data_IF_189080898671
#
_entry.id   IF_189080898671
#
_cell.length_a   1.000
_cell.length_b   1.000
_cell.length_c   1.000
_cell.angle_alpha   90.00
_cell.angle_beta   90.00
_cell.angle_gamma   90.00
#
_symmetry.space_group_name_H-M   'P 1'
#
loop_
_entity.id
_entity.type
_entity.pdbx_description
1 polymer ?
#
# COMPACT_ATOMS: atom_id res chain seq x y z
N UNK A 1 8.19 -1.95 12.00
CA UNK A 1 7.35 -3.25 12.11
C UNK A 1 6.78 -2.98 13.82
N UNK A 2 7.76 -3.28 14.72
CA UNK A 2 7.00 -3.21 16.02
C UNK A 2 5.96 -2.72 15.94
N UNK A 3 5.68 -1.29 16.11
CA UNK A 3 4.36 -0.95 16.38
C UNK A 3 2.98 -0.79 15.61
N UNK A 4 3.73 -1.05 14.20
CA UNK A 4 2.86 -1.91 13.04
C UNK A 4 1.95 -3.07 13.79
N UNK A 5 3.17 -4.40 14.08
CA UNK A 5 2.80 -5.88 14.72
C UNK A 5 1.55 -6.41 13.61
N UNK A 6 1.54 -6.49 12.32
CA UNK A 6 0.58 -6.67 11.68
C UNK A 6 0.94 -8.11 11.04
N UNK A 7 -0.02 -9.57 10.50
CA UNK A 7 0.79 -10.62 9.86
C UNK A 7 1.08 -10.51 8.78
N UNK A 8 0.79 -9.27 7.79
CA UNK A 8 0.79 -9.22 6.04
C UNK A 8 1.23 -7.67 6.26
N UNK A 9 2.14 -7.52 6.08
CA UNK A 9 2.80 -6.08 5.49
C UNK A 9 3.24 -5.71 3.72
N UNK A 10 2.76 -4.72 3.49
CA UNK A 10 3.07 -4.46 1.94
C UNK A 10 3.75 -3.55 2.35
N UNK A 11 4.79 -3.46 1.50
CA UNK A 11 6.57 -2.35 1.87
C UNK A 11 6.69 -1.69 0.64
N UNK A 12 6.51 -0.57 0.18
CA UNK A 12 6.65 0.20 -0.95
C UNK A 12 8.77 0.79 -1.02
N UNK A 13 8.85 0.56 -2.12
CA UNK A 13 10.59 1.79 -2.24
C UNK A 13 11.68 0.84 -1.72
N UNK A 14 11.43 -0.50 -1.93
CA UNK A 14 12.50 -1.60 -1.65
C UNK A 14 13.54 -1.51 -2.98
N UNK A 15 14.45 -1.21 -2.27
CA UNK A 15 15.94 -1.56 -3.55
C UNK A 15 16.20 -2.51 -3.61
N UNK A 16 16.24 -4.03 -2.61
CA UNK A 16 16.62 -4.86 -3.30
C UNK A 16 16.49 -6.16 -1.40
N UNK A 17 15.84 -7.19 -1.97
CA UNK A 17 15.38 -7.96 -1.37
C UNK A 17 16.27 -7.96 0.31
N UNK A 18 17.88 -8.32 0.03
CA UNK A 18 18.51 -8.16 1.28
C UNK A 18 18.20 -7.36 1.99
N UNK A 19 17.80 -6.06 1.99
CA UNK A 19 16.88 -4.67 2.50
C UNK A 19 16.21 -5.49 3.46
N UNK A 20 15.14 -6.38 3.21
CA UNK A 20 14.07 -6.92 3.61
C UNK A 20 14.81 -7.73 4.20
N UNK A 21 15.63 -8.47 4.67
CA UNK A 21 15.89 -9.42 5.16
C UNK A 21 16.80 -9.26 6.12
N UNK A 22 17.40 -8.02 6.21
CA UNK A 22 18.29 -7.28 7.25
C UNK A 22 17.03 -5.97 8.05
N UNK A 23 15.90 -6.15 7.30
CA UNK A 23 14.56 -5.72 8.28
C UNK A 23 14.41 -6.81 8.66
N UNK A 24 13.78 -7.96 8.36
CA UNK A 24 13.40 -8.76 9.49
C UNK A 24 14.21 -9.42 10.29
N UNK A 25 15.34 -9.67 9.98
CA UNK A 25 16.24 -10.06 11.09
C UNK A 25 16.43 -8.91 11.94
N UNK A 26 16.42 -7.73 12.44
CA UNK A 26 16.42 -6.25 13.22
C UNK A 26 14.94 -6.38 13.66
N UNK A 27 14.07 -7.94 13.45
CA UNK A 27 12.64 -7.43 14.58
C UNK A 27 12.12 -9.10 14.68
N UNK A 28 13.37 -9.56 15.54
CA UNK A 28 13.18 -11.17 16.10
C UNK A 28 11.73 -11.18 16.64
N UNK A 29 10.59 -10.62 17.12
CA UNK A 29 9.58 -10.97 16.78
C UNK A 29 8.36 -11.85 16.41
N UNK A 30 9.04 -11.87 14.85
CA UNK A 30 8.35 -12.26 14.07
C UNK A 30 9.03 -13.13 12.90
N UNK A 31 9.08 -13.85 12.90
CA UNK A 31 9.29 -14.86 11.53
C UNK A 31 8.78 -14.70 9.90
N UNK A 32 9.33 -13.03 9.19
CA UNK A 32 8.50 -13.10 8.35
C UNK A 32 8.86 -13.68 6.84
N UNK A 33 8.31 -14.43 6.43
CA UNK A 33 8.84 -14.80 4.94
C UNK A 33 8.45 -13.32 4.21
N UNK A 34 9.38 -13.46 2.76
CA UNK A 34 9.27 -12.38 1.57
C UNK A 34 8.91 -12.58 0.71
N UNK A 35 8.33 -11.65 -0.33
CA UNK A 35 7.78 -12.20 -1.31
C UNK A 35 8.54 -10.87 -1.85
N UNK A 36 9.27 -10.81 -2.91
CA UNK A 36 9.80 -9.86 -3.52
C UNK A 36 10.30 -9.91 -5.75
N UNK A 37 10.09 -9.14 -6.14
CA UNK A 37 10.61 -9.17 -7.40
C UNK A 37 10.71 -7.78 -8.01
N UNK A 38 11.88 -7.61 -8.62
CA UNK A 38 12.48 -6.50 -9.18
C UNK A 38 11.51 -6.06 -10.41
N UNK A 39 11.15 -5.24 -10.21
CA UNK A 39 10.73 -4.66 -11.63
C UNK A 39 11.49 -3.34 -12.53
N UNK A 40 11.05 -3.31 -13.64
CA UNK A 40 11.82 -2.03 -14.38
C UNK A 40 12.07 -0.85 -13.95
N UNK A 41 11.62 0.00 -12.95
CA UNK A 41 11.64 1.28 -12.06
C UNK A 41 13.13 1.71 -12.39
N UNK A 42 13.34 2.74 -12.98
CA UNK A 42 14.33 3.13 -13.56
C UNK A 42 15.09 3.48 -11.91
N UNK A 43 14.74 3.92 -10.79
CA UNK A 43 15.56 4.09 -9.75
C UNK A 43 15.84 2.74 -9.15
N UNK A 44 15.51 2.04 -9.62
CA UNK A 44 15.98 0.23 -8.99
C UNK A 44 14.80 0.06 -7.25
N UNK A 45 13.56 0.78 -7.36
CA UNK A 45 12.84 0.28 -5.96
C UNK A 45 11.44 -0.06 -6.34
N UNK A 46 11.26 -1.08 -5.99
CA UNK A 46 10.28 -2.11 -6.22
C UNK A 46 8.96 -2.50 -4.82
N UNK A 47 7.87 -3.59 -4.71
CA UNK A 47 7.44 -3.56 -4.01
C UNK A 47 7.06 -4.86 -3.41
N UNK A 48 7.26 -5.11 -2.32
CA UNK A 48 6.93 -6.13 -1.96
C UNK A 48 6.21 -6.64 -0.47
N UNK A 49 5.96 -7.75 -0.11
CA UNK A 49 5.33 -8.49 1.18
C UNK A 49 5.80 -8.82 1.58
N UNK A 50 5.99 -8.86 3.17
CA UNK A 50 6.49 -9.78 4.46
C UNK A 50 5.35 -10.14 5.12
N UNK A 51 5.41 -11.49 5.48
CA UNK A 51 3.84 -12.03 5.70
C UNK A 51 4.64 -12.93 7.03
N UNK A 52 3.76 -13.03 8.22
CA UNK A 52 3.52 -14.71 8.84
C UNK A 52 3.56 -16.06 8.41
N UNK A 53 3.94 -17.02 8.04
CA UNK A 53 3.81 -18.18 7.17
C UNK A 53 2.87 -18.64 8.01
N UNK A 54 2.83 -18.33 9.73
CA UNK A 54 1.36 -19.15 10.66
C UNK A 54 0.31 -18.53 10.12
N UNK A 55 0.00 -17.21 9.59
CA UNK A 55 -1.04 -16.54 9.22
C UNK A 55 -1.33 -16.88 7.77
N UNK A 56 -0.72 -16.39 7.10
CA UNK A 56 -1.27 -16.46 5.79
C UNK A 56 0.03 -17.37 4.56
N UNK A 57 -0.98 -18.75 4.61
CA UNK A 57 -0.24 -19.34 3.76
C UNK A 57 -0.63 -19.34 2.31
N UNK A 58 0.85 -18.83 1.30
CA UNK A 58 0.76 -18.26 0.28
C UNK A 58 0.31 -19.03 -0.66
N UNK A 59 0.19 -18.89 -1.79
CA UNK A 59 -0.49 -20.21 -2.94
C UNK A 59 0.23 -19.88 -4.08
N UNK A 60 0.12 -18.73 -4.76
CA UNK A 60 0.70 -18.16 -5.23
C UNK A 60 1.15 -16.76 -5.57
N UNK A 61 2.24 -16.30 -6.53
CA UNK A 61 2.81 -15.13 -6.25
C UNK A 61 3.32 -14.41 -7.72
N UNK A 62 3.12 -13.23 -8.09
CA UNK A 62 3.61 -12.55 -9.34
C UNK A 62 4.10 -11.28 -9.34
N UNK A 63 4.64 -10.66 -9.75
CA UNK A 63 5.34 -9.53 -10.56
C UNK A 63 4.07 -9.10 -11.64
N UNK A 64 3.05 -8.04 -11.70
CA UNK A 64 2.25 -7.56 -12.99
C UNK A 64 2.86 -6.51 -13.37
N UNK A 65 3.57 -6.44 -14.74
CA UNK A 65 4.12 -5.89 -15.19
C UNK A 65 3.42 -4.37 -15.87
N UNK A 66 3.88 -3.49 -15.16
CA UNK A 66 2.94 -1.74 -15.11
C UNK A 66 3.55 -0.91 -15.94
N UNK A 67 2.93 -1.41 -17.20
CA UNK A 67 3.41 -0.42 -18.50
C UNK A 67 3.01 0.89 -18.96
N UNK A 68 3.55 1.73 -18.62
CA UNK A 68 3.36 2.75 -18.75
C UNK A 68 2.84 3.44 -20.21
N UNK A 69 2.02 4.52 -19.97
CA UNK A 69 2.31 5.16 -21.45
C UNK A 69 3.16 6.07 -21.82
N UNK A 70 3.54 5.65 -23.22
CA UNK A 70 4.53 6.23 -24.28
C UNK A 70 5.77 5.14 -24.03
N UNK A 71 5.76 4.12 -23.12
CA UNK A 71 6.80 3.45 -22.90
C UNK A 71 7.62 3.45 -21.71
N UNK A 72 7.33 4.14 -20.70
CA UNK A 72 7.84 4.22 -19.55
C UNK A 72 7.94 3.38 -18.28
N UNK A 73 8.90 3.18 -17.64
CA UNK A 73 9.30 1.99 -16.52
C UNK A 73 8.61 2.74 -15.29
N UNK A 74 8.13 1.69 -14.33
CA UNK A 74 7.66 2.29 -13.15
C UNK A 74 7.47 0.77 -12.13
N UNK A 75 7.13 0.58 -10.99
CA UNK A 75 7.31 0.01 -10.15
C UNK A 75 5.69 -1.17 -10.51
N UNK A 76 6.30 -2.52 -10.91
CA UNK A 76 5.49 -3.38 -10.61
C UNK A 76 4.18 -3.67 -9.87
N UNK A 77 3.10 -4.09 -10.09
CA UNK A 77 2.38 -4.63 -8.88
C UNK A 77 2.58 -5.97 -8.54
N UNK A 78 2.97 -6.08 -7.07
CA UNK A 78 3.47 -6.86 -6.92
C UNK A 78 1.88 -7.31 -6.60
N UNK A 79 1.39 -8.85 -6.99
CA UNK A 79 0.42 -9.98 -6.75
C UNK A 79 0.41 -11.23 -5.38
N UNK A 80 -0.54 -11.79 -5.15
CA UNK A 80 -0.24 -12.79 -3.90
C UNK A 80 -1.65 -13.18 -3.78
N UNK A 81 -1.82 -14.51 -4.03
CA UNK A 81 -3.17 -15.02 -3.28
C UNK A 81 -2.41 -16.13 -2.37
N UNK A 82 -3.19 -15.72 -1.40
CA UNK A 82 -3.12 -16.84 0.06
C UNK A 82 -4.18 -17.41 0.29
N UNK A 83 -4.32 -17.88 1.34
CA UNK A 83 -5.34 -18.48 2.41
C UNK A 83 -5.02 -17.56 3.94
N UNK A 84 -5.91 -17.37 4.24
CA UNK A 84 -5.73 -16.64 5.92
C UNK A 84 -7.12 -16.84 6.52
N UNK A 85 -7.25 -17.60 7.36
CA UNK A 85 -8.17 -18.07 8.46
C UNK A 85 -8.97 -19.24 7.37
N UNK A 86 -8.37 -19.78 6.71
CA UNK A 86 -8.97 -20.72 5.80
C UNK A 86 -10.09 -20.43 4.40
N UNK A 87 -9.70 -18.83 4.20
CA UNK A 87 -10.45 -18.13 3.19
C UNK A 87 -9.60 -17.56 2.22
N UNK A 88 -9.62 -17.61 1.07
CA UNK A 88 -8.72 -17.44 0.07
C UNK A 88 -8.98 -15.87 -0.30
N UNK A 89 -7.88 -15.29 -0.53
CA UNK A 89 -7.83 -14.01 -0.28
C UNK A 89 -6.43 -12.98 -1.22
N UNK A 90 -7.27 -12.29 -2.12
CA UNK A 90 -5.86 -11.76 -3.06
C UNK A 90 -5.22 -10.52 -2.68
N UNK A 91 -3.71 -9.86 -2.64
CA UNK A 91 -3.32 -9.15 -1.97
C UNK A 91 -2.45 -8.26 -3.22
N UNK A 92 -2.73 -6.99 -3.49
CA UNK A 92 -1.93 -6.51 -4.41
C UNK A 92 -1.64 -5.35 -3.88
N UNK A 93 0.07 -5.26 -3.83
CA UNK A 93 0.80 -4.05 -3.60
C UNK A 93 0.88 -3.37 -4.26
N UNK A 94 1.26 -2.38 -4.35
CA UNK A 94 0.79 -0.99 -5.16
C UNK A 94 2.22 -0.15 -5.07
N UNK A 95 2.55 0.79 -5.77
CA UNK A 95 3.51 2.14 -5.64
C UNK A 95 3.17 2.82 -7.14
N UNK A 96 2.03 3.30 -7.14
CA UNK A 96 1.49 3.89 -8.13
C UNK A 96 2.67 5.34 -8.90
N UNK A 97 2.62 5.86 -10.37
CA UNK A 97 3.56 6.86 -10.15
C UNK A 97 3.70 8.11 -9.51
N UNK A 98 4.40 8.74 -9.04
CA UNK A 98 4.42 10.09 -8.17
C UNK A 98 3.81 11.21 -9.18
N UNK A 99 3.95 12.59 -8.43
CA UNK A 99 3.65 13.62 -8.71
C UNK A 99 5.44 14.16 -9.34
N UNK A 100 6.30 13.71 -8.86
CA UNK A 100 7.30 14.23 -9.78
C UNK A 100 7.22 14.45 -10.82
N UNK A 101 7.94 15.58 -11.25
CA UNK A 101 8.04 15.87 -12.70
C UNK A 101 6.34 16.99 -13.42
N UNK A 102 5.61 16.72 -12.06
CA UNK A 102 4.76 17.58 -12.43
C UNK A 102 3.23 16.51 -12.15
N UNK A 103 2.22 17.22 -11.47
CA UNK A 103 0.96 16.16 -10.77
C UNK A 103 0.33 16.09 -12.33
N UNK A 104 0.04 16.80 -13.55
CA UNK A 104 -1.05 16.47 -14.64
C UNK A 104 -0.09 15.40 -15.52
N UNK A 105 1.31 15.40 -15.71
CA UNK A 105 1.84 14.54 -16.12
C UNK A 105 1.48 12.74 -15.64
N UNK A 106 1.33 12.78 -14.16
CA UNK A 106 1.48 11.57 -13.94
C UNK A 106 0.08 11.59 -13.65
N UNK A 107 -0.88 11.82 -13.93
CA UNK A 107 -2.78 11.46 -14.16
C UNK A 107 -2.58 10.61 -14.88
N UNK A 108 -2.14 10.82 -16.19
CA UNK A 108 -2.78 9.35 -17.33
C UNK A 108 -1.98 8.32 -17.01
N UNK A 109 -0.53 8.65 -15.96
CA UNK A 109 0.23 7.25 -15.67
C UNK A 109 -0.56 6.23 -14.54
N UNK A 110 -1.11 6.99 -13.85
CA UNK A 110 -2.00 6.42 -13.10
C UNK A 110 -3.63 5.90 -13.42
N UNK A 111 -3.46 6.58 -14.28
CA UNK A 111 -4.96 6.47 -14.99
C UNK A 111 -4.91 4.80 -15.60
N UNK A 112 -3.56 4.73 -16.49
CA UNK A 112 -3.19 3.61 -16.94
C UNK A 112 -3.02 1.90 -15.91
N UNK A 113 -2.43 2.56 -14.95
CA UNK A 113 -2.39 1.76 -13.62
C UNK A 113 -3.31 1.37 -13.08
N UNK A 114 -4.21 2.16 -12.87
CA UNK A 114 -6.02 1.89 -12.55
C UNK A 114 -6.56 0.72 -13.44
N UNK A 115 -6.17 1.22 -14.59
CA UNK A 115 -7.09 0.16 -15.56
C UNK A 115 -6.48 -1.26 -15.57
N UNK A 116 -4.96 -1.23 -15.12
CA UNK A 116 -4.57 -2.38 -15.45
C UNK A 116 -5.18 -3.11 -13.98
N UNK A 117 -5.21 -2.38 -12.97
CA UNK A 117 -5.66 -3.30 -11.80
C UNK A 117 -7.23 -3.64 -12.04
N UNK A 118 -7.88 -2.72 -12.73
CA UNK A 118 -9.36 -2.91 -12.60
C UNK A 118 -9.51 -4.42 -13.81
N UNK A 119 -8.53 -4.49 -14.33
CA UNK A 119 -8.65 -5.51 -15.26
C UNK A 119 -8.33 -6.91 -14.46
N UNK A 120 -7.33 -6.87 -14.09
CA UNK A 120 -6.88 -7.76 -12.84
C UNK A 120 -8.11 -8.18 -12.00
N UNK A 121 -8.76 -7.67 -11.37
CA UNK A 121 -9.59 -7.90 -10.63
C UNK A 121 -10.70 -8.34 -11.21
N UNK A 122 -11.22 -7.98 -12.60
CA UNK A 122 -12.57 -8.63 -13.13
C UNK A 122 -12.12 -9.74 -13.63
N UNK A 123 -11.09 -9.95 -14.04
CA UNK A 123 -10.81 -11.19 -14.48
C UNK A 123 -10.33 -12.15 -12.85
N UNK A 124 -10.33 -12.04 -11.83
CA UNK A 124 -10.31 -12.79 -10.74
C UNK A 124 -12.30 -12.85 -10.31
N UNK A 125 -12.95 -11.61 -9.98
CA UNK A 125 -14.35 -11.75 -10.14
C UNK A 125 -14.85 -12.64 -11.35
N UNK A 126 -14.71 -13.16 -12.33
CA UNK A 126 -15.51 -13.50 -13.21
C UNK A 126 -15.08 -14.95 -13.00
N UNK A 127 -14.13 -15.47 -11.94
CA UNK A 127 -14.35 -16.61 -11.68
C UNK A 127 -14.90 -17.25 -10.13
N UNK A 128 -14.69 -15.64 -9.19
CA UNK A 128 -15.14 -15.61 -8.27
C UNK A 128 -15.65 -14.63 -7.35
N UNK A 129 -16.95 -14.17 -8.41
CA UNK A 129 -17.73 -13.10 -7.99
C UNK A 129 -17.87 -12.68 -6.25
N UNK A 130 -17.40 -13.62 -5.33
CA UNK A 130 -17.06 -13.08 -3.64
C UNK A 130 -15.66 -12.97 -3.71
N UNK A 131 -14.74 -13.18 -4.26
CA UNK A 131 -13.40 -13.17 -3.98
C UNK A 131 -13.09 -11.84 -2.95
N UNK A 132 -12.41 -12.10 -2.02
CA UNK A 132 -11.72 -11.63 -1.25
C UNK A 132 -10.47 -10.68 -1.69
N UNK A 133 -10.89 -9.01 -1.86
CA UNK A 133 -9.23 -8.54 -2.56
C UNK A 133 -9.32 -7.27 -1.98
N UNK A 134 -8.14 -7.56 -1.53
CA UNK A 134 -7.23 -6.04 -0.63
C UNK A 134 -6.00 -5.70 -1.54
N UNK A 135 -6.32 -3.92 -1.61
CA UNK A 135 -5.00 -3.65 -2.34
C UNK A 135 -4.30 -2.30 -0.75
N UNK A 136 -2.95 -2.67 -0.90
CA UNK A 136 -1.78 -1.81 -0.48
C UNK A 136 -0.97 -1.05 -1.01
N UNK A 137 -0.81 0.00 -0.19
CA UNK A 137 0.34 0.62 -0.54
C UNK A 137 0.19 2.42 -0.93
N UNK A 138 0.98 2.71 -1.56
CA UNK A 138 1.34 4.37 -2.75
C UNK A 138 0.43 4.53 -3.59
N UNK A 139 -0.91 5.21 -3.01
CA UNK A 139 -1.43 5.52 -4.86
C UNK A 139 -0.96 6.76 -5.16
N UNK A 140 -0.59 7.40 -4.02
CA UNK A 140 0.03 9.04 -5.14
C UNK A 140 -1.15 9.86 -5.36
N UNK A 141 -2.06 9.94 -4.82
CA UNK A 141 -3.63 10.07 -5.04
C UNK A 141 -4.68 10.00 -3.88
N UNK A 142 -4.80 11.02 -2.93
CA UNK A 142 -6.18 10.80 -2.40
C UNK A 142 -7.48 10.04 -2.72
N UNK A 143 -8.08 9.50 -1.98
CA UNK A 143 -9.34 8.48 -2.05
C UNK A 143 -9.91 9.60 -2.65
N UNK A 144 -10.38 10.44 -3.04
CA UNK A 144 -11.53 11.14 -3.84
C UNK A 144 -11.04 11.68 -5.34
N UNK A 145 -9.58 11.14 -5.28
CA UNK A 145 -9.39 11.28 -6.79
C UNK A 145 -9.77 10.92 -7.75
N UNK A 146 -9.69 11.09 -8.85
CA UNK A 146 -10.19 10.38 -10.10
C UNK A 146 -9.85 8.71 -10.48
N UNK A 147 -8.92 8.66 -10.07
CA UNK A 147 -7.96 7.59 -10.15
C UNK A 147 -8.34 6.53 -9.71
N UNK A 148 -8.04 7.05 -7.98
CA UNK A 148 -8.67 5.92 -6.91
C UNK A 148 -10.08 5.63 -6.86
N UNK A 149 -11.13 6.91 -7.55
CA UNK A 149 -12.25 6.50 -7.36
C UNK A 149 -12.96 5.55 -8.60
N UNK A 150 -12.13 5.62 -9.88
CA UNK A 150 -12.49 4.58 -10.65
C UNK A 150 -12.41 2.90 -10.22
N UNK A 151 -11.40 2.52 -9.46
CA UNK A 151 -11.57 1.36 -8.83
C UNK A 151 -12.82 0.96 -8.51
N UNK A 152 -13.93 1.81 -8.08
CA UNK A 152 -15.29 1.66 -7.55
C UNK A 152 -15.90 1.49 -8.26
N UNK A 153 -15.77 1.19 -9.90
CA UNK A 153 -16.83 0.36 -10.97
C UNK A 153 -16.18 -1.14 -11.32
N UNK A 154 -15.25 -1.60 -10.15
CA UNK A 154 -14.80 -3.01 -10.03
C UNK A 154 -15.45 -3.55 -8.51
N UNK A 155 -16.23 -2.81 -7.93
CA UNK A 155 -16.10 -2.74 -6.18
C UNK A 155 -15.37 -2.39 -5.45
N UNK A 156 -14.33 -1.77 -6.07
CA UNK A 156 -13.49 -1.67 -4.66
C UNK A 156 -13.74 -0.26 -3.75
N UNK A 157 -12.83 0.04 -3.10
CA UNK A 157 -13.52 1.37 -2.32
C UNK A 157 -12.06 1.55 -0.72
N UNK A 158 -11.47 2.71 -1.18
CA UNK A 158 -10.49 3.32 0.28
C UNK A 158 -11.29 3.06 1.16
N UNK A 159 -10.62 2.55 2.80
CA UNK A 159 -10.68 2.48 3.58
C UNK A 159 -10.80 4.21 4.24
N UNK A 160 -9.19 4.75 3.73
CA UNK A 160 -9.55 6.11 4.08
C UNK A 160 -10.23 6.97 3.76
N UNK A 161 -11.31 7.06 2.70
CA UNK A 161 -12.02 8.18 2.66
C UNK A 161 -12.93 8.71 3.32
N UNK A 162 -13.27 7.66 4.47
CA UNK A 162 -13.96 8.49 5.83
C UNK A 162 -13.35 9.72 6.68
N UNK A 163 -11.84 9.94 6.29
CA UNK A 163 -10.95 10.23 7.15
C UNK A 163 -10.70 11.63 6.22
N UNK A 164 -11.09 11.64 4.96
CA UNK A 164 -10.88 13.10 4.09
C UNK A 164 -11.34 14.36 5.21
N UNK A 165 -10.78 15.09 5.29
CA UNK A 165 -11.17 16.74 5.51
C UNK A 165 -10.62 16.48 7.37
N UNK A 166 -10.44 15.73 7.88
CA UNK A 166 -10.11 15.40 9.39
C UNK A 166 -8.95 16.25 9.43
N UNK A 167 -8.52 17.37 10.80
CA UNK A 167 -7.47 18.08 10.71
C UNK A 167 -6.53 17.18 11.28
N UNK A 168 -5.26 17.84 10.61
CA UNK A 168 -4.06 16.81 10.55
C UNK A 168 -3.90 15.48 10.58
N UNK A 169 -4.94 14.98 9.91
CA UNK A 169 -4.92 13.67 9.54
C UNK A 169 -4.60 13.29 7.83
N UNK A 170 -3.68 12.51 7.82
CA UNK A 170 -2.68 11.70 6.54
C UNK A 170 -1.51 11.01 6.69
N UNK A 171 -1.36 10.61 5.43
CA UNK A 171 -0.11 9.55 5.51
C UNK A 171 1.35 10.55 5.03
N UNK A 172 1.01 11.50 4.06
CA UNK A 172 2.12 11.99 3.67
C UNK A 172 1.67 13.54 3.95
N UNK A 173 3.02 14.45 3.75
CA UNK A 173 2.59 15.94 3.93
C UNK A 173 3.18 16.92 2.80
N UNK A 174 2.40 17.51 1.75
CA UNK A 174 3.12 18.11 1.31
C UNK A 174 2.70 19.76 1.19
N UNK A 175 3.59 20.74 1.45
CA UNK A 175 3.52 22.07 1.26
C UNK A 175 2.22 22.39 2.23
N UNK A 176 2.09 22.03 3.91
CA UNK A 176 1.22 21.88 4.78
C UNK A 176 0.03 21.37 4.48
N UNK A 177 -0.43 20.83 3.34
CA UNK A 177 -1.73 19.88 3.61
C UNK A 177 -1.45 17.89 3.42
N UNK A 178 -1.99 17.53 4.38
CA UNK A 178 -2.05 16.18 4.59
C UNK A 178 -3.12 16.07 4.04
N UNK A 179 -2.47 14.63 3.30
CA UNK A 179 -2.84 13.40 1.48
C UNK A 179 -2.74 12.27 2.42
N UNK A 180 -3.73 11.43 1.46
CA UNK A 180 -3.88 9.73 2.19
C UNK A 180 -3.19 9.14 1.07
N UNK A 181 -1.87 9.20 0.58
CA UNK A 181 -1.75 8.94 -0.42
C UNK A 181 -1.12 7.02 -0.46
N UNK A 182 -0.85 6.94 1.12
CA UNK A 182 -1.14 5.38 1.27
C UNK A 182 -2.49 5.03 1.44
N UNK A 183 -2.70 3.82 1.19
CA UNK A 183 -4.44 3.48 1.20
C UNK A 183 -4.86 1.99 1.34
N UNK A 184 -5.58 1.24 2.13
CA UNK A 184 -6.19 0.17 2.45
C UNK A 184 -7.52 0.41 1.06
N UNK A 185 -7.52 -0.49 0.08
CA UNK A 185 -8.69 -0.11 -0.98
C UNK A 185 -8.74 -1.73 -0.48
N UNK A 186 -10.26 -2.27 -0.86
CA UNK A 186 -10.53 -3.32 -0.67
C UNK A 186 -11.77 -3.53 -1.43
N UNK A 187 -12.41 -5.03 -1.93
CA UNK A 187 -13.44 -5.26 -2.29
C UNK A 187 -14.64 -5.48 -1.66
N UNK A 188 -15.80 -5.33 -2.03
CA UNK A 188 -17.13 -4.97 -1.01
C UNK A 188 -17.58 -6.17 -0.36
N UNK A 189 -16.42 -7.35 -1.01
CA UNK A 189 -16.83 -9.23 -0.08
C UNK A 189 -16.51 -8.44 1.12
N UNK A 190 -15.22 -8.06 1.48
CA UNK A 190 -14.66 -7.76 2.73
C UNK A 190 -15.34 -6.66 3.72
N UNK A 191 -16.60 -6.16 3.21
CA UNK A 191 -17.40 -5.24 3.74
C UNK A 191 -18.47 -6.12 4.13
N UNK A 192 -18.73 -7.18 3.72
CA UNK A 192 -19.97 -8.30 3.52
C UNK A 192 -20.02 -8.93 5.26
N UNK A 193 -21.30 -10.20 5.57
CA UNK A 193 -20.98 -10.65 7.00
C UNK A 193 -20.69 -12.36 6.41
N UNK A 194 -20.01 -12.32 5.42
CA UNK A 194 -19.35 -13.94 5.23
C UNK A 194 -17.84 -13.78 5.02
N UNK A 195 -17.05 -14.79 5.03
CA UNK A 195 -15.91 -15.16 5.12
C UNK A 195 -15.04 -14.06 5.76
N UNK A 196 -13.85 -13.56 5.06
CA UNK A 196 -13.36 -12.81 5.86
C UNK A 196 -14.04 -11.38 5.92
N UNK A 197 -13.60 -10.64 6.72
CA UNK A 197 -14.41 -8.44 6.97
C UNK A 197 -13.30 -8.22 7.49
N UNK A 198 -13.46 -7.10 6.93
CA UNK A 198 -12.82 -5.64 7.85
C UNK A 198 -13.04 -5.52 8.68
N UNK A 199 -12.46 -5.29 10.08
CA UNK A 199 -12.75 -4.55 11.30
C UNK A 199 -12.97 -2.89 10.90
N UNK A 200 -13.89 -2.32 10.54
CA UNK A 200 -14.19 -0.98 10.38
C UNK A 200 -13.32 0.32 11.38
N UNK A 201 -13.25 -0.19 12.76
CA UNK A 201 -12.85 0.37 13.93
C UNK A 201 -11.54 0.48 14.20
N UNK A 202 -11.08 -0.39 13.26
CA UNK A 202 -9.00 -0.71 13.33
C UNK A 202 -8.92 -0.36 12.35
N UNK A 203 -9.17 0.45 11.46
CA UNK A 203 -8.78 1.34 10.42
C UNK A 203 -7.86 2.23 11.31
N UNK A 204 -6.28 2.45 11.37
CA UNK A 204 -5.77 3.49 11.71
C UNK A 204 -4.13 4.23 10.96
N UNK A 205 -3.97 4.78 10.79
CA UNK A 205 -2.83 5.52 10.78
C UNK A 205 -1.84 5.54 11.64
N UNK A 206 -0.55 4.98 11.73
CA UNK A 206 0.49 4.99 12.43
C UNK A 206 0.79 6.18 12.58
N UNK A 207 0.47 6.92 13.65
CA UNK A 207 0.73 8.53 13.86
C UNK A 207 1.03 8.44 15.25
N UNK A 208 2.56 8.07 15.45
CA UNK A 208 2.77 8.61 16.30
C UNK A 208 4.10 9.83 16.83
N UNK A 209 4.30 10.27 18.31
CA UNK A 209 5.40 11.18 17.95
C UNK A 209 6.39 10.83 17.58
N UNK A 210 7.10 9.60 18.09
CA UNK A 210 8.34 9.73 17.37
C UNK A 210 8.46 9.33 15.39
N UNK A 211 7.22 9.39 15.11
CA UNK A 211 7.07 9.13 13.74
C UNK A 211 6.38 10.81 12.67
N UNK A 212 6.89 11.26 13.77
CA UNK A 212 6.62 13.07 13.49
C UNK A 212 7.87 13.79 13.55
N UNK A 213 8.40 14.72 12.93
CA UNK A 213 8.89 15.90 13.76
C UNK A 213 9.09 16.88 14.38
N UNK A 214 9.69 16.63 15.37
CA UNK A 214 9.19 17.38 16.46
C UNK A 214 9.40 19.30 16.68
N UNK A 215 10.30 19.30 15.89
CA UNK A 215 10.44 20.68 15.52
C UNK A 215 11.05 21.50 14.32
N UNK A 216 11.32 23.02 14.27
CA UNK A 216 11.17 23.29 13.19
C UNK A 216 9.76 23.98 12.18
N UNK A 217 9.79 24.73 11.33
CA UNK A 217 8.74 24.91 10.51
C UNK A 217 8.05 23.18 9.78
N UNK A 218 8.44 22.34 9.92
CA UNK A 218 8.21 20.75 9.81
C UNK A 218 7.37 20.06 10.59
N UNK A 219 7.71 20.72 12.03
CA UNK A 219 7.47 20.18 13.10
C UNK A 219 6.21 18.73 13.02
N UNK A 220 5.23 19.23 12.16
CA UNK A 220 4.30 17.99 11.80
C UNK A 220 4.12 16.88 10.86
N UNK A 221 5.09 17.07 10.45
CA UNK A 221 5.57 16.60 8.88
C UNK A 221 5.89 15.05 8.99
N UNK A 222 5.77 13.73 8.73
CA UNK A 222 6.28 12.93 9.05
C UNK A 222 7.79 12.92 8.82
N UNK A 223 8.60 12.50 10.45
CA UNK A 223 9.70 12.46 9.97
C UNK A 223 10.92 11.07 9.06
N UNK A 224 11.30 11.92 8.02
CA UNK A 224 11.54 11.61 6.80
C UNK A 224 13.30 11.78 7.20
N UNK A 225 14.02 10.26 6.66
CA UNK A 225 15.10 10.24 6.40
C UNK A 225 16.16 10.73 5.62
N UNK A 226 16.04 11.25 4.64
CA UNK A 226 15.98 12.18 3.88
C UNK A 226 15.60 13.82 4.23
N UNK A 227 15.98 14.91 3.57
CA UNK A 227 15.50 16.03 3.47
C UNK A 227 16.64 16.94 2.31
N UNK A 228 16.62 16.41 1.11
CA UNK A 228 17.52 17.07 0.06
C UNK A 228 18.86 15.80 0.18
N UNK A 229 19.72 16.86 0.40
CA UNK A 229 20.88 16.56 0.64
C UNK A 229 21.33 16.21 2.49
N UNK A 230 20.20 16.54 3.02
CA UNK A 230 20.32 16.52 4.28
C UNK A 230 19.88 15.08 5.25
N UNK A 231 20.44 14.21 5.86
CA UNK A 231 20.46 13.00 6.64
C UNK A 231 19.81 13.47 8.26
N UNK A 232 18.28 13.27 8.11
CA UNK A 232 17.71 13.04 8.90
C UNK A 232 17.83 12.35 10.48
N UNK A 233 17.98 11.22 9.79
CA UNK A 233 17.77 10.12 10.97
C UNK A 233 16.37 9.81 10.59
N UNK A 234 15.16 9.86 10.27
CA UNK A 234 14.13 9.45 10.94
C UNK A 234 13.83 8.01 10.44
N UNK A 235 12.31 8.20 9.81
CA UNK A 235 11.72 6.63 9.71
C UNK A 235 11.43 6.55 8.24
N UNK A 236 10.60 7.48 7.39
CA UNK A 236 10.06 8.20 6.38
C UNK A 236 8.95 8.78 6.17
N UNK A 237 9.38 9.35 5.16
CA UNK A 237 8.30 10.76 4.78
C UNK A 237 6.39 10.20 4.77
N UNK A 238 6.64 9.23 4.56
CA UNK A 238 5.08 8.48 5.01
C UNK A 238 4.53 8.04 5.97
N UNK A 239 3.15 7.48 6.88
CA UNK A 239 2.80 7.00 7.89
C UNK A 239 2.43 6.01 7.31
N UNK A 240 2.54 4.71 7.97
CA UNK A 240 2.33 3.45 7.77
C UNK A 240 0.94 3.37 8.13
N UNK A 241 -0.26 2.40 7.55
CA UNK A 241 -1.51 2.30 7.74
C UNK A 241 -1.56 1.10 7.97
N UNK A 242 -2.91 0.62 8.81
CA UNK A 242 -3.10 -0.70 9.27
C UNK A 242 -4.82 -0.69 9.15
N UNK A 243 -5.27 -2.06 8.98
CA UNK A 243 -6.50 -2.41 9.47
C UNK A 243 -7.04 -4.02 10.22
N UNK A 244 -7.77 -4.32 10.73
CA UNK A 244 -7.59 -5.68 11.15
C UNK A 244 -8.87 -5.97 10.05
N UNK A 245 -8.16 -7.82 9.93
CA UNK A 245 -9.34 -8.36 8.94
C UNK A 245 -9.45 -9.47 10.21
N UNK A 246 -10.84 -9.68 10.13
CA UNK A 246 -11.98 -11.40 10.86
C UNK A 246 -12.47 -12.13 10.01
N UNK A 247 -12.07 -13.44 10.66
CA UNK A 247 -13.14 -14.38 10.20
C UNK A 247 -14.85 -14.37 10.74
N UNK A 248 -15.56 -14.12 10.21
CA UNK A 248 -17.25 -14.58 10.26
C UNK A 248 -17.95 -15.74 10.67
#
# INVERSE_FOLDING_TARGET
MADLNADVVGICEVEHQWVLEDLNDAYPQRDYEIIHYESPDNRGIDNALLYDPNKLKVISSRAILNSLPKGGNTRDILYVKGEYADEIIHIFINHWPSNYGGREKAIPKRAATATLISKEISAILLNDAGAEIILLGDFNEDPDEMNVQSLKTVGLSSLMEPMLGQPKTGTYVYRGKDLFYDQIIVHESLKDARGLAIDPESVYILDLPKYRQQEGDYAHYPFRFWAGNNLLGGFSDHLAVRVNIIKK
#
